data_IF_533331234133
#
_entry.id   IF_533331234133
#
_cell.length_a   1.000
_cell.length_b   1.000
_cell.length_c   1.000
_cell.angle_alpha   90.00
_cell.angle_beta   90.00
_cell.angle_gamma   90.00
#
_symmetry.space_group_name_H-M   'P 1'
#
loop_
_entity.id
_entity.type
_entity.pdbx_description
1 polymer ?
#
# COMPACT_ATOMS: atom_id res chain seq x y z
N UNK A 1 -4.79 28.79 -17.69
CA UNK A 1 -5.63 28.32 -17.49
C UNK A 1 -5.07 26.92 -17.83
N UNK A 2 -5.09 25.67 -16.66
CA UNK A 2 -4.37 24.63 -17.11
C UNK A 2 -5.41 23.24 -17.66
N UNK A 3 -5.46 22.57 -18.27
CA UNK A 3 -6.25 21.58 -18.39
C UNK A 3 -6.36 20.35 -18.11
N UNK A 4 -5.07 20.22 -17.87
CA UNK A 4 -4.57 18.70 -17.53
C UNK A 4 -3.40 18.97 -16.49
N UNK A 5 -3.18 18.15 -16.06
CA UNK A 5 -1.42 18.27 -14.92
C UNK A 5 -2.48 18.20 -13.35
N UNK A 6 -1.73 17.81 -12.45
CA UNK A 6 -1.85 17.74 -10.95
C UNK A 6 -2.85 18.67 -10.68
N UNK A 7 -2.93 19.99 -10.74
CA UNK A 7 -4.08 20.90 -10.35
C UNK A 7 -5.31 20.46 -10.69
N UNK A 8 -5.37 20.02 -12.07
CA UNK A 8 -6.72 20.21 -12.75
C UNK A 8 -7.12 18.60 -11.90
N UNK A 9 -6.18 17.88 -11.54
CA UNK A 9 -6.84 16.38 -11.64
C UNK A 9 -7.35 16.39 -9.88
N UNK A 10 -6.94 17.27 -9.10
CA UNK A 10 -6.73 17.67 -7.96
C UNK A 10 -8.23 17.62 -7.72
N UNK A 11 -8.36 19.12 -8.39
CA UNK A 11 -9.53 19.84 -8.95
C UNK A 11 -10.74 19.31 -9.29
N UNK A 12 -10.39 18.18 -10.41
CA UNK A 12 -11.56 17.00 -10.67
C UNK A 12 -11.63 16.04 -9.80
N UNK A 13 -11.03 15.45 -8.82
CA UNK A 13 -11.33 14.84 -7.60
C UNK A 13 -12.18 15.37 -6.52
N UNK A 14 -11.73 17.01 -6.44
CA UNK A 14 -12.77 17.37 -5.64
C UNK A 14 -14.02 18.01 -6.48
N UNK A 15 -14.08 18.26 -7.47
CA UNK A 15 -15.19 17.97 -8.18
C UNK A 15 -16.47 16.89 -8.60
N UNK A 16 -15.34 16.28 -8.43
CA UNK A 16 -16.70 14.67 -8.82
C UNK A 16 -17.00 14.40 -7.28
N UNK A 17 -16.40 14.26 -5.90
CA UNK A 17 -16.92 14.26 -4.38
C UNK A 17 -18.23 15.74 -4.33
N UNK A 18 -17.76 16.72 -4.76
CA UNK A 18 -19.17 17.33 -4.34
C UNK A 18 -20.40 17.11 -5.81
N UNK A 19 -20.16 16.51 -6.45
CA UNK A 19 -21.22 16.52 -7.65
C UNK A 19 -21.90 15.11 -7.05
N UNK A 20 -20.99 14.10 -6.42
CA UNK A 20 -21.82 13.09 -5.94
C UNK A 20 -22.71 13.60 -4.58
N UNK A 21 -22.54 14.41 -4.10
CA UNK A 21 -23.50 15.49 -2.83
C UNK A 21 -24.57 15.82 -3.28
N UNK A 22 -24.84 15.93 -4.72
CA UNK A 22 -26.19 16.75 -5.20
C UNK A 22 -26.45 15.86 -6.08
N UNK A 23 -25.70 14.75 -6.56
CA UNK A 23 -26.60 13.61 -7.76
C UNK A 23 -26.55 14.33 -8.93
N UNK A 24 -25.42 14.80 -9.26
CA UNK A 24 -24.96 15.42 -10.22
C UNK A 24 -24.07 15.12 -10.56
N UNK A 25 -23.53 13.42 -10.89
CA UNK A 25 -22.02 13.39 -10.69
C UNK A 25 -21.84 13.17 -13.08
N UNK A 26 -22.70 13.18 -13.60
CA UNK A 26 -22.94 13.05 -14.99
C UNK A 26 -22.44 14.45 -15.61
N UNK A 27 -23.05 15.24 -14.47
CA UNK A 27 -23.14 16.74 -15.15
C UNK A 27 -22.28 17.62 -15.10
N UNK A 28 -21.14 17.80 -13.37
CA UNK A 28 -20.52 18.77 -13.57
C UNK A 28 -18.94 18.29 -14.12
N UNK A 29 -18.75 18.58 -15.36
CA UNK A 29 -17.29 18.75 -15.90
C UNK A 29 -16.11 19.76 -15.65
N UNK A 30 -15.17 19.47 -15.07
CA UNK A 30 -14.21 20.51 -14.93
C UNK A 30 -13.84 20.75 -16.48
N UNK A 31 -13.30 21.67 -16.79
CA UNK A 31 -13.15 22.50 -18.06
C UNK A 31 -11.45 22.86 -18.14
N UNK A 32 -11.22 23.41 -16.96
CA UNK A 32 -10.12 24.18 -17.06
C UNK A 32 -9.61 24.61 -15.08
N UNK A 33 -8.49 24.75 -15.15
CA UNK A 33 -8.29 25.23 -13.65
C UNK A 33 -7.37 26.37 -13.76
N UNK A 34 -7.70 27.45 -12.94
CA UNK A 34 -7.05 28.97 -13.20
C UNK A 34 -6.57 29.14 -12.12
N UNK A 35 -5.14 29.44 -11.71
CA UNK A 35 -4.39 29.83 -10.81
C UNK A 35 -4.12 31.87 -10.57
N UNK A 36 -4.70 31.98 -9.74
CA UNK A 36 -5.15 33.82 -9.72
C UNK A 36 -4.05 34.00 -8.26
N UNK A 37 -3.16 35.30 -8.34
CA UNK A 37 -2.47 35.64 -7.40
C UNK A 37 -3.55 36.68 -6.29
N UNK A 38 -3.70 35.97 -5.49
CA UNK A 38 -4.18 37.15 -3.72
C UNK A 38 -3.41 38.19 -4.12
N UNK A 39 -3.86 39.53 -4.36
CA UNK A 39 -3.51 40.64 -3.81
C UNK A 39 -3.85 41.04 -2.61
N UNK A 40 -4.97 41.17 -1.90
CA UNK A 40 -5.61 41.32 -0.34
C UNK A 40 -6.36 40.19 -0.24
N UNK A 41 -6.81 40.38 1.29
CA UNK A 41 -7.49 39.33 2.21
C UNK A 41 -8.28 40.26 3.04
N UNK A 42 -9.57 40.38 2.78
CA UNK A 42 -10.00 41.64 4.04
C UNK A 42 -10.86 40.51 4.66
N UNK A 43 -11.64 41.12 5.80
CA UNK A 43 -12.30 40.19 6.57
C UNK A 43 -14.11 41.49 6.29
N UNK A 44 -14.95 40.86 5.40
CA UNK A 44 -16.06 41.39 4.92
C UNK A 44 -17.14 41.61 6.35
N UNK A 45 -17.12 40.29 6.96
CA UNK A 45 -17.99 40.11 7.60
C UNK A 45 -17.51 39.11 9.05
N UNK A 46 -17.53 39.46 10.61
CA UNK A 46 -17.49 38.83 11.62
C UNK A 46 -16.22 38.83 11.79
N UNK A 47 -15.90 38.68 13.26
CA UNK A 47 -14.45 38.50 13.86
C UNK A 47 -13.70 37.57 13.98
N UNK A 48 -12.40 37.67 12.82
CA UNK A 48 -11.34 36.44 12.92
C UNK A 48 -11.84 35.35 13.79
N UNK A 49 -12.21 34.59 13.54
CA UNK A 49 -11.44 33.29 14.95
C UNK A 49 -10.70 33.31 15.04
N UNK A 50 -10.85 32.79 16.78
CA UNK A 50 -8.88 32.11 17.25
C UNK A 50 -8.71 30.57 16.24
N UNK A 51 -7.30 31.16 15.35
CA UNK A 51 -7.00 29.86 15.13
C UNK A 51 -6.82 28.68 16.29
N UNK A 52 -7.48 27.59 15.85
CA UNK A 52 -7.38 26.72 16.86
C UNK A 52 -5.90 26.24 17.20
N UNK A 53 -5.65 25.95 18.94
CA UNK A 53 -5.03 25.58 19.31
C UNK A 53 -5.07 24.06 19.19
N UNK A 54 -4.15 23.97 18.34
CA UNK A 54 -4.07 22.58 17.86
C UNK A 54 -2.93 21.89 18.24
N UNK A 55 -2.85 20.16 17.50
CA UNK A 55 -1.61 19.24 17.54
C UNK A 55 -0.04 20.18 16.72
N UNK A 56 0.99 20.75 17.03
CA UNK A 56 2.27 21.00 16.29
C UNK A 56 2.59 20.08 15.49
N UNK A 57 2.23 20.14 14.40
CA UNK A 57 2.47 19.15 12.97
C UNK A 57 4.03 18.78 12.56
N UNK A 58 4.51 19.99 13.06
CA UNK A 58 5.85 19.93 12.84
C UNK A 58 6.51 19.43 13.91
N UNK A 59 6.28 19.67 14.97
CA UNK A 59 6.91 18.76 15.99
C UNK A 59 6.79 17.25 16.15
N UNK A 60 5.39 17.25 15.79
CA UNK A 60 4.95 16.04 15.23
C UNK A 60 5.85 15.08 14.22
N UNK A 61 6.41 16.00 13.38
CA UNK A 61 6.67 15.59 11.95
C UNK A 61 8.36 15.35 12.32
N UNK A 62 8.89 16.32 13.15
CA UNK A 62 10.58 16.16 14.33
C UNK A 62 10.45 14.95 14.61
N UNK A 63 9.40 14.25 15.37
CA UNK A 63 9.63 13.36 16.19
C UNK A 63 9.22 11.86 15.03
N UNK A 64 8.53 12.03 14.19
CA UNK A 64 7.84 11.30 13.46
C UNK A 64 9.51 10.90 12.36
N UNK A 65 10.29 11.81 12.04
CA UNK A 65 10.91 11.53 10.94
C UNK A 65 12.42 10.90 11.61
N UNK A 66 12.56 10.86 12.96
CA UNK A 66 13.59 10.89 13.69
C UNK A 66 13.01 9.18 14.36
N UNK A 67 12.11 8.72 14.51
CA UNK A 67 11.72 7.26 14.43
C UNK A 67 12.04 6.34 12.79
N UNK A 68 11.54 7.16 11.68
CA UNK A 68 11.44 6.37 10.28
C UNK A 68 13.02 6.24 9.93
N UNK A 69 13.59 7.38 10.51
CA UNK A 69 15.45 7.20 9.82
C UNK A 69 15.60 6.32 11.30
N UNK A 70 15.45 5.63 12.02
CA UNK A 70 16.27 4.39 12.58
C UNK A 70 15.65 2.97 12.40
N UNK A 71 14.85 3.38 11.52
CA UNK A 71 14.03 1.71 10.59
C UNK A 71 15.42 0.73 10.42
N UNK A 72 15.16 -0.33 10.60
CA UNK A 72 16.45 -1.21 9.77
C UNK A 72 16.05 -2.28 8.49
N UNK A 73 14.39 -2.11 8.52
CA UNK A 73 14.18 -2.42 6.96
C UNK A 73 12.81 -1.92 6.97
N UNK A 74 11.84 -2.62 5.37
CA UNK A 74 10.91 -1.96 5.39
C UNK A 74 9.29 -2.62 6.30
N UNK A 75 9.53 -3.50 6.96
CA UNK A 75 8.54 -3.93 7.77
C UNK A 75 8.28 -2.99 8.66
N UNK A 76 9.80 -2.59 9.60
CA UNK A 76 9.87 -1.29 10.45
C UNK A 76 9.31 0.06 9.54
N UNK A 77 9.47 0.18 8.88
CA UNK A 77 9.10 1.47 8.05
C UNK A 77 7.84 1.84 8.03
N UNK A 78 7.36 0.28 7.58
CA UNK A 78 5.45 0.60 7.44
C UNK A 78 4.81 0.36 8.84
N UNK A 79 5.27 -0.09 9.47
CA UNK A 79 4.78 -0.63 11.09
C UNK A 79 4.81 1.09 11.64
N UNK A 80 6.07 1.98 11.42
CA UNK A 80 6.04 2.68 12.81
C UNK A 80 5.70 3.50 12.12
N UNK A 81 5.47 3.80 10.52
CA UNK A 81 4.49 5.05 9.40
C UNK A 81 3.27 5.06 10.41
N UNK A 82 2.45 4.03 10.48
CA UNK A 82 1.14 3.64 10.73
C UNK A 82 1.40 4.09 12.38
N UNK A 83 2.20 4.16 13.25
CA UNK A 83 2.34 4.01 14.55
C UNK A 83 2.43 5.66 14.56
N UNK A 84 3.43 6.37 14.26
CA UNK A 84 3.95 7.77 14.49
C UNK A 84 2.15 8.50 13.85
N UNK A 85 1.30 7.81 12.86
CA UNK A 85 0.35 8.52 12.19
C UNK A 85 -0.64 8.34 13.37
N UNK A 86 -0.80 7.24 14.12
CA UNK A 86 -1.37 7.20 15.13
C UNK A 86 -1.25 8.40 16.59
N UNK A 87 -0.16 8.13 16.92
CA UNK A 87 1.10 8.44 17.98
C UNK A 87 0.75 10.29 17.69
N UNK A 88 1.23 10.27 17.06
CA UNK A 88 1.99 11.63 16.83
C UNK A 88 0.95 12.80 15.75
N UNK A 89 0.46 12.26 15.10
CA UNK A 89 -0.74 12.66 14.36
C UNK A 89 -2.02 12.96 14.73
N UNK A 90 -2.27 11.98 15.22
CA UNK A 90 -3.98 11.54 15.85
C UNK A 90 -4.86 11.58 14.41
N UNK A 91 -3.78 10.12 13.91
CA UNK A 91 -4.68 9.38 12.91
C UNK A 91 -5.09 8.07 13.08
N UNK A 92 -6.32 7.72 13.19
CA UNK A 92 -7.07 6.60 13.58
C UNK A 92 -7.36 5.26 12.57
N UNK A 93 -7.21 5.98 11.45
CA UNK A 93 -7.02 5.68 9.91
C UNK A 93 -6.72 5.18 9.09
N UNK A 94 -5.42 4.62 8.92
CA UNK A 94 -4.03 4.81 7.49
C UNK A 94 -4.15 3.52 6.93
N UNK A 95 -3.18 4.11 5.99
CA UNK A 95 -3.20 2.78 4.72
C UNK A 95 -2.02 3.03 3.84
N UNK A 96 -1.01 2.31 3.69
CA UNK A 96 0.14 2.42 3.17
C UNK A 96 0.40 1.15 2.04
N UNK A 97 0.05 1.92 0.51
CA UNK A 97 -0.35 1.41 -0.46
C UNK A 97 1.25 1.63 -1.26
N UNK A 98 1.67 0.85 -2.08
CA UNK A 98 3.24 0.44 -3.04
C UNK A 98 2.58 0.08 -4.31
N UNK A 99 2.70 1.10 -5.64
CA UNK A 99 2.46 0.80 -6.44
C UNK A 99 3.63 -0.58 -7.51
N UNK A 100 2.58 -0.90 -8.28
CA UNK A 100 3.08 -2.10 -8.79
C UNK A 100 3.08 -1.00 -10.49
N UNK A 101 4.24 -1.05 -11.02
CA UNK A 101 4.28 0.03 -12.13
C UNK A 101 4.11 -0.84 -13.31
N UNK A 102 4.11 -2.09 -13.51
CA UNK A 102 4.01 -3.39 -14.30
C UNK A 102 2.66 -3.20 -14.22
N UNK A 103 1.93 -3.42 -13.38
CA UNK A 103 0.35 -4.73 -12.98
C UNK A 103 -0.52 -3.05 -12.94
N UNK A 104 -0.03 -1.73 -13.13
CA UNK A 104 -0.78 -0.32 -13.12
C UNK A 104 -1.73 -0.49 -11.73
N UNK A 105 -1.30 -1.08 -10.73
CA UNK A 105 -2.41 -1.20 -9.89
C UNK A 105 -1.32 -0.99 -8.40
N UNK A 106 -1.79 0.04 -7.21
CA UNK A 106 -1.49 0.01 -5.85
C UNK A 106 -1.74 -1.59 -5.27
N UNK A 107 -0.91 -1.61 -4.22
CA UNK A 107 -1.60 -3.00 -3.29
C UNK A 107 -1.07 -2.22 -1.80
N UNK A 108 -2.27 -2.52 -1.07
CA UNK A 108 -2.45 -2.25 0.16
C UNK A 108 -0.53 -3.08 1.02
N UNK A 109 -0.25 -2.59 1.95
CA UNK A 109 1.41 -3.54 2.63
C UNK A 109 1.01 -3.32 4.32
N UNK A 110 0.18 -2.28 4.66
CA UNK A 110 -0.09 -1.96 6.03
C UNK A 110 -1.28 -1.14 6.01
N UNK A 111 -1.91 -1.39 7.04
CA UNK A 111 -3.19 -0.62 7.52
C UNK A 111 -3.46 -0.08 9.16
N UNK A 112 -4.17 0.74 9.41
CA UNK A 112 -4.28 0.94 10.64
C UNK A 112 -5.59 1.34 10.98
N UNK A 113 -6.61 0.51 12.01
CA UNK A 113 -8.02 1.43 12.31
C UNK A 113 -9.07 0.44 12.17
N UNK A 114 -8.59 -0.45 11.15
CA UNK A 114 -9.68 -0.70 10.23
C UNK A 114 -10.50 -2.13 10.63
N UNK A 115 -11.51 -2.57 10.63
CA UNK A 115 -11.96 -4.02 10.99
C UNK A 115 -11.35 -4.95 10.33
N UNK A 116 -10.76 -5.03 9.18
CA UNK A 116 -9.86 -6.04 8.35
C UNK A 116 -8.51 -5.27 7.76
N UNK A 117 -7.70 -6.22 8.19
CA UNK A 117 -6.46 -5.71 7.39
C UNK A 117 -6.41 -5.27 6.51
N UNK A 118 -7.06 -5.91 4.92
CA UNK A 118 -7.09 -5.88 3.60
C UNK A 118 -5.63 -5.63 3.17
N UNK A 119 -4.70 -6.03 3.74
CA UNK A 119 -3.35 -6.46 3.28
C UNK A 119 -3.61 -7.11 1.73
N UNK A 120 -2.80 -6.71 0.83
CA UNK A 120 -2.96 -7.05 -0.25
C UNK A 120 -4.12 -7.11 -1.23
N UNK A 121 -5.02 -6.23 -0.90
CA UNK A 121 -6.20 -5.53 -1.37
C UNK A 121 -5.69 -4.74 -2.70
N UNK A 122 -6.08 -4.55 -3.39
CA UNK A 122 -5.41 -3.45 -4.89
C UNK A 122 -6.08 -2.91 -5.34
N UNK A 123 -5.95 -2.04 -5.48
CA UNK A 123 -6.66 -0.44 -7.08
C UNK A 123 -6.18 -0.55 -7.90
N UNK A 124 -6.59 -0.28 -8.98
CA UNK A 124 -6.36 0.68 -10.41
C UNK A 124 -5.51 1.80 -10.23
N UNK A 125 -4.65 2.03 -10.48
CA UNK A 125 -3.62 3.34 -10.97
C UNK A 125 -4.71 3.99 -11.72
N UNK A 126 -4.50 5.67 -11.54
CA UNK A 126 -5.76 6.35 -11.63
C UNK A 126 -7.31 6.33 -11.20
N UNK A 127 -7.50 5.17 -10.28
CA UNK A 127 -8.86 5.26 -9.61
C UNK A 127 -9.13 5.85 -8.36
N UNK A 128 -9.89 6.39 -8.04
CA UNK A 128 -10.58 6.98 -6.85
C UNK A 128 -9.59 8.22 -6.28
N UNK A 129 -8.93 8.87 -5.54
CA UNK A 129 -7.97 9.57 -4.78
C UNK A 129 -6.88 9.24 -4.51
N UNK A 130 -6.44 8.04 -3.97
CA UNK A 130 -5.65 7.15 -4.09
C UNK A 130 -4.66 7.00 -5.41
N UNK A 131 -5.77 6.24 -6.52
CA UNK A 131 -4.93 6.05 -7.57
C UNK A 131 -4.64 7.29 -8.59
N UNK A 132 -5.46 8.08 -8.21
CA UNK A 132 -4.82 9.36 -9.06
C UNK A 132 -3.80 10.24 -8.28
N UNK A 133 -3.88 10.55 -7.00
CA UNK A 133 -2.66 10.74 -6.31
C UNK A 133 -1.16 10.22 -6.76
N UNK A 134 -1.52 8.89 -6.94
CA UNK A 134 -0.44 7.83 -7.17
C UNK A 134 -0.14 7.83 -8.50
N UNK A 135 -0.91 8.69 -9.81
CA UNK A 135 -0.50 8.64 -11.11
C UNK A 135 -0.10 9.67 -11.21
N UNK A 136 -0.74 11.37 -10.53
CA UNK A 136 -0.56 12.54 -10.94
C UNK A 136 1.31 13.06 -9.95
N UNK A 137 1.24 12.22 -9.17
CA UNK A 137 2.26 12.57 -7.93
C UNK A 137 2.11 13.73 -6.91
N UNK A 138 0.43 13.96 -6.96
CA UNK A 138 0.20 15.24 -6.04
C UNK A 138 -0.71 15.03 -4.80
N UNK A 139 -0.46 15.10 -4.05
CA UNK A 139 -1.64 15.32 -2.75
C UNK A 139 -2.89 15.36 -3.09
N UNK A 140 -3.61 14.53 -2.46
CA UNK A 140 -5.34 14.99 -3.17
C UNK A 140 -5.86 14.82 -1.40
N UNK A 141 -6.70 16.08 -1.17
CA UNK A 141 -7.35 16.07 -0.01
C UNK A 141 -8.32 16.40 -0.10
N UNK A 142 -9.53 15.58 0.54
CA UNK A 142 -11.18 16.07 0.65
C UNK A 142 -11.74 15.81 1.86
N UNK A 143 -12.44 17.44 2.05
CA UNK A 143 -12.51 17.88 3.65
C UNK A 143 -14.12 17.57 3.74
N UNK A 144 -14.56 17.50 2.80
CA UNK A 144 -15.90 16.91 3.10
C UNK A 144 -16.36 15.85 2.18
N UNK A 145 -17.15 14.09 2.60
CA UNK A 145 -17.25 13.39 1.89
C UNK A 145 -18.95 13.27 2.34
N UNK A 146 -20.09 12.53 1.58
CA UNK A 146 -21.06 11.93 1.88
C UNK A 146 -21.05 10.96 1.32
N UNK A 147 -21.92 9.95 2.29
CA UNK A 147 -21.75 8.20 2.07
C UNK A 147 -21.98 7.63 0.42
N UNK A 148 -22.26 8.53 -0.64
CA UNK A 148 -22.44 7.94 -1.72
C UNK A 148 -21.22 8.00 -2.48
N UNK A 149 -19.77 8.48 -1.69
CA UNK A 149 -18.61 7.75 -2.21
C UNK A 149 -17.81 6.92 -1.41
N UNK A 150 -18.25 5.77 -0.74
CA UNK A 150 -17.77 5.16 -0.34
C UNK A 150 -17.41 3.87 -1.30
N UNK A 151 -15.57 3.73 -1.05
CA UNK A 151 -14.93 3.08 -2.64
C UNK A 151 -15.60 2.36 -2.99
N UNK A 152 -16.55 1.51 -2.53
CA UNK A 152 -17.01 0.36 -2.98
C UNK A 152 -17.73 0.17 -4.30
N UNK A 153 -17.85 1.50 -4.28
CA UNK A 153 -18.30 1.55 -5.86
C UNK A 153 -17.50 1.90 -7.44
N UNK A 154 -16.21 2.82 -6.83
CA UNK A 154 -15.41 2.88 -7.87
C UNK A 154 -14.75 1.68 -8.19
N UNK A 155 -14.44 0.83 -7.27
CA UNK A 155 -13.43 -0.43 -7.71
C UNK A 155 -14.90 -1.38 -8.26
N UNK A 156 -16.39 -1.15 -8.36
CA UNK A 156 -17.46 -1.95 -8.68
C UNK A 156 -17.56 -1.54 -9.99
N UNK A 157 -17.44 0.50 -10.28
CA UNK A 157 -17.61 0.52 -11.66
C UNK A 157 -16.08 0.21 -12.72
N UNK A 158 -14.94 0.06 -12.02
CA UNK A 158 -13.76 -0.27 -12.62
C UNK A 158 -14.01 -1.66 -13.24
N UNK A 159 -14.53 -2.36 -12.36
CA UNK A 159 -14.91 -4.07 -12.45
C UNK A 159 -15.95 -4.16 -14.06
N UNK A 160 -17.01 -3.52 -13.94
CA UNK A 160 -17.67 -3.11 -15.40
C UNK A 160 -17.26 -2.55 -15.87
N UNK A 161 -16.24 -1.49 -16.29
CA UNK A 161 -15.87 -0.87 -17.45
C UNK A 161 -14.42 -1.98 -17.63
N UNK A 162 -14.15 -2.88 -17.56
CA UNK A 162 -13.00 -4.01 -17.59
C UNK A 162 -13.51 -5.14 -18.07
N UNK A 163 -15.12 -5.40 -18.10
CA UNK A 163 -15.80 -6.77 -18.54
C UNK A 163 -14.99 -8.05 -17.90
N UNK A 164 -14.59 -7.67 -17.31
CA UNK A 164 -14.11 -9.20 -16.15
C UNK A 164 -14.92 -9.51 -15.01
N UNK A 165 -16.09 -10.21 -15.75
CA UNK A 165 -16.97 -11.25 -14.46
C UNK A 165 -15.82 -12.55 -13.88
N UNK A 166 -15.97 -12.73 -12.44
CA UNK A 166 -15.10 -13.28 -11.55
C UNK A 166 -13.46 -13.06 -11.27
N UNK A 167 -13.50 -11.67 -11.35
CA UNK A 167 -12.08 -10.68 -10.51
C UNK A 167 -12.88 -10.52 -9.33
N UNK A 168 -14.27 -10.15 -8.98
CA UNK A 168 -15.10 -10.14 -7.61
C UNK A 168 -14.66 -11.46 -6.52
N UNK A 169 -14.40 -12.61 -6.96
CA UNK A 169 -14.82 -13.52 -5.72
C UNK A 169 -13.63 -13.86 -5.45
N UNK A 170 -12.27 -13.33 -6.31
CA UNK A 170 -10.66 -13.35 -5.68
C UNK A 170 -9.98 -12.36 -5.42
N UNK A 171 -10.63 -11.48 -5.07
CA UNK A 171 -10.24 -10.34 -4.24
C UNK A 171 -10.09 -10.28 -3.59
N UNK A 172 -8.79 -9.82 -2.27
CA UNK A 172 -9.20 -9.49 -1.46
C UNK A 172 -9.95 -7.98 -0.93
N UNK A 173 -10.67 -7.90 0.13
CA UNK A 173 -11.21 -6.73 0.20
C UNK A 173 -10.29 -5.60 0.85
N UNK A 174 -10.96 -4.29 -0.33
CA UNK A 174 -10.07 -3.30 0.03
C UNK A 174 -10.87 -2.50 1.73
N UNK A 175 -9.86 -2.46 2.53
CA UNK A 175 -10.32 -2.00 4.14
C UNK A 175 -10.52 -0.61 3.83
N UNK A 176 -11.96 -0.14 4.67
CA UNK A 176 -12.46 1.56 4.49
C UNK A 176 -13.42 1.79 5.76
N UNK A 177 -13.39 2.89 5.73
CA UNK A 177 -14.30 3.37 6.72
C UNK A 177 -16.03 3.55 5.87
N UNK A 178 -16.82 2.72 6.09
CA UNK A 178 -18.28 2.74 5.75
C UNK A 178 -18.71 4.53 5.72
N UNK A 179 -18.40 5.12 6.87
CA UNK A 179 -18.55 5.80 6.52
C UNK A 179 -17.33 7.51 6.98
N UNK A 180 -16.59 7.32 5.65
CA UNK A 180 -15.55 8.07 5.72
C UNK A 180 -15.64 9.91 5.42
N UNK A 181 -15.48 10.28 6.09
CA UNK A 181 -16.46 11.80 5.93
C UNK A 181 -15.07 12.81 5.40
N UNK A 182 -13.87 12.62 5.74
CA UNK A 182 -12.45 13.11 4.97
C UNK A 182 -11.59 12.16 4.59
N UNK A 183 -10.80 12.92 3.75
CA UNK A 183 -9.94 11.88 3.50
C UNK A 183 -8.62 12.91 2.66
N UNK A 184 -7.67 12.35 2.92
CA UNK A 184 -5.83 12.51 2.47
C UNK A 184 -4.99 11.55 2.30
N UNK A 185 -4.55 11.41 0.49
CA UNK A 185 -3.99 10.56 -0.06
C UNK A 185 -2.69 11.56 -0.52
N UNK A 186 -1.59 11.02 0.29
CA UNK A 186 -0.23 11.53 0.12
C UNK A 186 0.67 10.58 -1.14
N UNK A 187 1.62 11.01 -2.08
CA UNK A 187 2.37 9.99 -2.90
C UNK A 187 3.53 10.04 -1.75
N UNK A 188 4.20 8.88 -2.02
CA UNK A 188 5.52 8.55 -1.50
C UNK A 188 6.67 8.86 -2.77
N UNK A 189 6.97 10.00 -3.13
CA UNK A 189 8.38 9.90 -3.89
C UNK A 189 9.80 9.67 -3.42
N UNK A 190 9.85 9.03 -4.46
CA UNK A 190 11.52 8.27 -4.31
C UNK A 190 12.21 8.11 -6.10
N UNK A 191 13.61 8.84 -5.59
CA UNK A 191 14.31 9.09 -6.68
C UNK A 191 13.64 9.81 -8.04
N UNK A 192 12.60 10.47 -7.85
CA UNK A 192 12.04 11.01 -8.75
C UNK A 192 10.48 10.73 -9.13
N UNK A 193 10.11 9.67 -8.57
CA UNK A 193 9.14 9.09 -9.08
C UNK A 193 8.18 8.52 -8.11
N UNK A 194 6.85 8.47 -8.39
CA UNK A 194 6.04 7.79 -7.45
C UNK A 194 6.17 6.78 -6.95
N UNK A 195 6.47 5.82 -5.71
CA UNK A 195 6.85 4.54 -5.68
C UNK A 195 5.37 4.29 -4.82
N UNK A 196 4.74 4.97 -4.05
CA UNK A 196 3.12 4.43 -3.34
C UNK A 196 2.70 5.74 -3.05
N UNK A 197 1.31 5.38 -2.04
CA UNK A 197 0.97 6.20 -1.31
C UNK A 197 0.64 6.00 0.10
N UNK A 198 0.65 7.25 0.86
CA UNK A 198 0.11 7.21 2.35
C UNK A 198 -1.29 7.72 1.95
N UNK A 199 -2.23 7.30 2.83
CA UNK A 199 -3.83 7.48 2.62
C UNK A 199 -4.17 7.58 3.67
N UNK A 200 -4.64 8.33 4.18
CA UNK A 200 -5.53 8.27 5.97
C UNK A 200 -6.95 8.88 5.28
N UNK A 201 -7.82 8.57 6.42
CA UNK A 201 -9.08 9.24 6.06
C UNK A 201 -9.68 9.28 7.55
N UNK A 202 -10.92 10.09 8.05
CA UNK A 202 -11.64 10.08 9.07
C UNK A 202 -13.21 10.12 9.19
N UNK A 203 -13.95 9.72 10.12
CA UNK A 203 -15.58 10.12 10.30
C UNK A 203 -15.60 11.45 10.62
N UNK A 204 -14.67 12.05 10.78
CA UNK A 204 -14.52 13.81 10.85
C UNK A 204 -15.15 14.60 9.66
N UNK A 205 -15.58 15.55 9.67
CA UNK A 205 -15.51 16.18 8.86
C UNK A 205 -14.66 17.48 8.72
N UNK A 206 -13.50 18.15 7.61
CA UNK A 206 -12.47 18.64 7.91
C UNK A 206 -11.20 17.99 8.55
N UNK A 207 -11.37 16.87 9.28
CA UNK A 207 -10.38 16.65 9.81
C UNK A 207 -8.88 17.32 9.24
N UNK A 208 -8.13 16.97 8.19
CA UNK A 208 -7.51 17.54 7.35
C UNK A 208 -7.32 18.41 6.80
N UNK A 209 -6.18 19.24 7.23
CA UNK A 209 -5.90 20.50 7.08
C UNK A 209 -5.30 20.99 6.04
N UNK A 210 -4.67 22.22 5.51
CA UNK A 210 -3.51 22.61 4.49
C UNK A 210 -2.20 22.18 5.36
N UNK A 211 -1.67 22.46 6.45
CA UNK A 211 -1.11 22.09 7.42
C UNK A 211 -0.56 20.70 7.77
N UNK A 212 -1.79 19.66 7.92
CA UNK A 212 -1.59 18.21 7.63
C UNK A 212 -0.95 17.67 6.51
N UNK A 213 -1.55 18.03 5.42
CA UNK A 213 -1.12 17.46 4.04
C UNK A 213 0.07 17.95 3.77
N UNK A 214 0.48 19.12 4.12
CA UNK A 214 2.10 19.41 4.21
C UNK A 214 2.97 18.75 5.09
N UNK A 215 2.58 18.56 6.18
CA UNK A 215 3.41 17.34 7.64
C UNK A 215 3.09 16.00 7.00
N UNK A 216 2.34 15.70 6.33
CA UNK A 216 2.16 14.21 5.63
C UNK A 216 3.19 14.23 4.33
N UNK A 217 2.94 15.04 3.26
CA UNK A 217 4.17 15.13 2.07
C UNK A 217 4.96 15.29 2.64
N UNK A 218 5.87 15.86 3.65
CA UNK A 218 7.21 15.94 4.27
C UNK A 218 7.50 14.32 4.71
N UNK A 219 6.36 13.77 5.86
CA UNK A 219 6.58 12.26 6.19
C UNK A 219 6.89 11.52 4.82
N UNK A 220 5.93 11.47 4.15
CA UNK A 220 6.03 10.61 3.08
C UNK A 220 7.28 10.85 2.24
N UNK A 221 8.00 12.14 1.90
CA UNK A 221 9.03 11.98 1.46
C UNK A 221 10.04 11.69 2.11
N UNK A 222 10.37 11.74 3.28
CA UNK A 222 11.32 11.46 4.19
C UNK A 222 10.85 9.44 4.58
N UNK A 223 9.79 8.68 4.45
CA UNK A 223 9.79 7.37 4.26
C UNK A 223 10.12 7.03 2.43
N UNK A 224 9.88 7.45 1.79
CA UNK A 224 10.00 7.20 0.61
C UNK A 224 11.63 7.09 0.37
N UNK A 225 13.00 7.91 0.73
CA UNK A 225 14.05 8.48 0.92
C UNK A 225 14.69 7.20 2.11
N UNK A 226 13.89 6.62 2.78
CA UNK A 226 14.51 5.94 4.16
C UNK A 226 14.13 4.56 3.62
N UNK A 227 13.21 4.19 2.75
CA UNK A 227 13.18 2.79 1.63
C UNK A 227 13.91 2.97 0.77
N UNK A 228 14.37 3.82 0.18
CA UNK A 228 15.28 3.99 -1.01
C UNK A 228 16.90 3.80 -0.35
N UNK A 229 17.45 3.94 0.67
CA UNK A 229 18.68 3.69 1.83
C UNK A 229 18.45 2.33 2.16
N UNK A 230 17.12 1.67 2.52
CA UNK A 230 17.44 0.27 2.76
C UNK A 230 17.72 -0.56 1.68
N UNK A 231 16.87 -0.24 0.76
CA UNK A 231 16.74 -1.25 -0.69
C UNK A 231 18.45 -1.08 -1.18
N UNK A 232 19.11 -0.46 -1.55
CA UNK A 232 20.37 0.03 -1.76
C UNK A 232 21.24 -1.03 -0.66
N UNK A 233 21.06 -1.17 1.02
CA UNK A 233 22.17 -1.38 1.48
C UNK A 233 22.27 -3.14 1.71
N UNK A 234 20.30 -3.37 1.11
CA UNK A 234 20.54 -4.87 0.87
C UNK A 234 20.89 -5.57 0.26
N UNK A 235 20.97 -4.64 -1.22
CA UNK A 235 21.75 -5.32 -2.53
C UNK A 235 23.39 -5.70 -2.21
N UNK A 236 23.95 -4.95 -1.25
CA UNK A 236 25.67 -4.75 -0.43
C UNK A 236 25.61 -5.79 0.34
N UNK A 237 24.96 -6.50 0.98
CA UNK A 237 25.31 -7.37 2.33
C UNK A 237 24.74 -8.75 2.32
N UNK A 238 24.14 -8.90 0.91
CA UNK A 238 23.72 -10.65 0.31
C UNK A 238 24.90 -11.57 0.30
N UNK A 239 25.43 -12.28 0.89
CA UNK A 239 26.41 -13.28 1.04
C UNK A 239 25.37 -14.50 1.18
N UNK A 240 25.95 -15.52 0.75
CA UNK A 240 24.92 -16.79 1.06
C UNK A 240 24.83 -17.19 2.44
N UNK A 241 24.02 -18.19 2.89
CA UNK A 241 23.89 -18.52 4.24
C UNK A 241 25.17 -19.51 4.64
N UNK A 242 25.83 -19.45 5.65
CA UNK A 242 25.99 -20.59 6.53
C UNK A 242 24.99 -21.25 6.75
N UNK A 243 24.98 -22.85 6.22
CA UNK A 243 23.89 -23.72 6.79
C UNK A 243 23.57 -24.38 7.89
N UNK A 244 23.66 -23.69 8.94
CA UNK A 244 23.58 -24.18 10.46
C UNK A 244 22.56 -24.53 11.10
N UNK A 245 21.46 -24.37 10.42
CA UNK A 245 20.14 -24.80 10.99
C UNK A 245 19.86 -25.68 10.62
N UNK A 246 19.28 -27.16 11.29
CA UNK A 246 18.83 -28.64 11.19
C UNK A 246 17.62 -27.99 10.68
N UNK A 247 17.02 -28.39 9.96
CA UNK A 247 15.44 -28.91 9.59
C UNK A 247 14.51 -29.02 10.37
N UNK A 248 13.38 -28.30 10.97
CA UNK A 248 12.65 -29.00 11.79
C UNK A 248 11.77 -29.89 11.31
N UNK A 249 11.45 -31.41 11.44
CA UNK A 249 10.95 -32.39 11.09
C UNK A 249 9.28 -32.00 10.76
N UNK A 250 8.79 -31.41 9.58
CA UNK A 250 7.16 -31.18 9.08
C UNK A 250 6.69 -32.93 10.02
N UNK A 251 5.31 -32.45 10.66
CA UNK A 251 4.70 -33.78 11.18
C UNK A 251 3.05 -33.19 10.71
N UNK A 252 2.46 -34.43 10.74
CA UNK A 252 0.89 -34.21 10.04
C UNK A 252 0.38 -34.33 8.71
N UNK A 253 -0.75 -34.09 8.29
CA UNK A 253 -1.12 -34.25 7.17
C UNK A 253 -0.99 -33.20 6.01
N UNK A 254 -0.46 -33.40 4.75
CA UNK A 254 -0.05 -32.60 4.04
C UNK A 254 -0.64 -31.59 3.60
N UNK A 255 -0.03 -30.61 3.41
CA UNK A 255 -1.19 -29.12 3.29
C UNK A 255 -0.89 -28.89 1.27
N UNK A 256 -1.81 -29.04 0.45
CA UNK A 256 -1.95 -28.65 -0.72
C UNK A 256 -1.48 -27.43 -0.68
N UNK A 257 -0.37 -27.32 -1.98
CA UNK A 257 -0.43 -25.16 -1.70
C UNK A 257 -0.19 -25.51 -3.68
N UNK A 258 -1.68 -25.03 -4.03
CA UNK A 258 -2.23 -25.02 -5.21
C UNK A 258 -1.81 -23.26 -6.24
N UNK A 259 -0.96 -23.70 -7.03
CA UNK A 259 -0.71 -22.37 -8.03
C UNK A 259 -1.28 -22.24 -9.23
N UNK A 260 -1.39 -21.13 -9.82
CA UNK A 260 -2.10 -20.98 -11.39
C UNK A 260 -1.76 -20.38 -11.47
N UNK A 261 -0.56 -20.33 -12.70
CA UNK A 261 0.29 -20.01 -13.86
C UNK A 261 -0.14 -18.81 -13.93
N UNK A 262 -1.72 -18.66 -14.34
CA UNK A 262 -1.87 -17.36 -15.51
C UNK A 262 -1.90 -15.78 -14.57
N UNK A 263 -2.64 -16.04 -13.58
CA UNK A 263 -1.83 -14.58 -12.66
C UNK A 263 -1.06 -14.90 -11.51
N UNK A 264 -0.46 -16.44 -11.10
CA UNK A 264 0.61 -16.44 -10.28
C UNK A 264 -0.52 -16.17 -8.67
N UNK A 265 -1.95 -16.83 -8.97
CA UNK A 265 -2.69 -17.45 -7.60
C UNK A 265 -2.01 -18.21 -7.10
N UNK A 266 -2.25 -18.08 -5.87
CA UNK A 266 -1.92 -19.35 -4.56
C UNK A 266 -3.03 -19.61 -3.67
N UNK A 267 -3.38 -20.55 -3.48
CA UNK A 267 -3.92 -21.16 -2.70
C UNK A 267 -3.93 -22.21 -1.51
N UNK A 268 -3.82 -22.58 -0.57
CA UNK A 268 -3.23 -23.20 0.58
C UNK A 268 -4.59 -24.04 0.93
N UNK A 269 -4.57 -25.32 0.53
CA UNK A 269 -5.66 -26.46 0.21
C UNK A 269 -6.85 -25.60 -1.23
N UNK A 270 -7.89 -24.98 -0.29
CA UNK A 270 -9.19 -24.48 -0.83
C UNK A 270 -8.95 -22.91 -0.80
N UNK A 271 -8.37 -22.31 -0.18
CA UNK A 271 -8.28 -21.02 1.11
C UNK A 271 -7.11 -20.06 -0.09
N UNK A 272 -7.81 -19.34 -0.31
CA UNK A 272 -6.80 -17.88 -1.19
C UNK A 272 -5.98 -17.23 -0.77
N UNK A 273 -4.74 -17.15 -0.84
CA UNK A 273 -4.04 -16.67 0.35
C UNK A 273 -3.33 -15.29 -0.55
N UNK A 274 -2.85 -15.70 -1.57
CA UNK A 274 -2.39 -14.44 -3.16
C UNK A 274 -2.08 -14.45 -3.89
N UNK A 275 -1.69 -13.52 -4.86
CA UNK A 275 -1.37 -13.71 -6.13
C UNK A 275 -0.31 -12.73 -6.64
N UNK A 276 0.10 -12.75 -7.91
CA UNK A 276 0.67 -11.59 -8.48
C UNK A 276 2.43 -12.20 -8.22
N UNK A 277 2.98 -11.29 -8.27
CA UNK A 277 4.81 -11.37 -7.83
C UNK A 277 5.02 -12.15 -6.61
N UNK A 278 3.63 -11.85 -5.43
CA UNK A 278 4.37 -12.47 -4.60
C UNK A 278 3.54 -13.63 -4.11
N UNK A 279 3.07 -14.03 -4.54
CA UNK A 279 2.45 -15.35 -5.06
C UNK A 279 3.64 -16.60 -5.74
N UNK A 280 3.97 -15.97 -7.04
CA UNK A 280 5.28 -15.93 -7.90
C UNK A 280 6.19 -16.47 -6.66
N UNK A 281 6.95 -15.53 -5.85
CA UNK A 281 7.91 -15.62 -4.71
C UNK A 281 7.78 -16.72 -3.79
N UNK A 282 6.20 -16.84 -3.28
CA UNK A 282 5.78 -17.85 -2.61
C UNK A 282 5.93 -19.12 -3.35
N UNK A 283 5.14 -19.65 -4.80
CA UNK A 283 5.75 -20.46 -5.07
C UNK A 283 7.11 -21.48 -5.47
N UNK A 284 7.56 -20.11 -5.57
CA UNK A 284 9.34 -20.66 -5.93
C UNK A 284 10.29 -21.64 -4.61
N UNK A 285 9.70 -20.68 -3.73
CA UNK A 285 10.26 -21.37 -2.35
C UNK A 285 9.85 -22.28 -2.22
N UNK A 286 8.49 -22.35 -2.02
CA UNK A 286 7.44 -24.05 -2.11
C UNK A 286 7.84 -25.04 -2.85
N UNK A 287 8.22 -24.90 -3.98
CA UNK A 287 8.75 -25.57 -4.98
C UNK A 287 10.34 -26.05 -4.83
N UNK A 288 11.09 -25.03 -4.29
CA UNK A 288 12.96 -25.49 -3.81
C UNK A 288 12.85 -26.09 -2.31
N UNK A 289 11.63 -25.71 -1.85
CA UNK A 289 11.43 -26.66 -0.20
C UNK A 289 11.53 -28.40 -0.86
N UNK A 290 10.21 -28.47 -1.60
CA UNK A 290 9.46 -29.90 -1.59
C UNK A 290 10.58 -30.60 -2.12
N UNK A 291 10.95 -30.19 -3.55
CA UNK A 291 12.17 -30.27 -4.50
C UNK A 291 13.63 -30.89 -3.62
N UNK A 292 14.14 -30.06 -3.05
CA UNK A 292 15.24 -30.31 -2.82
C UNK A 292 15.69 -29.74 -1.06
N UNK A 293 14.43 -29.83 0.02
CA UNK A 293 14.61 -29.92 1.23
C UNK A 293 15.25 -28.48 1.70
N UNK A 294 14.94 -27.38 0.65
CA UNK A 294 15.78 -26.26 0.62
C UNK A 294 14.69 -25.42 1.90
N UNK A 295 15.43 -25.02 2.91
CA UNK A 295 14.68 -23.97 3.90
C UNK A 295 15.62 -22.80 4.27
N UNK A 296 16.91 -22.16 3.46
CA UNK A 296 17.35 -20.73 3.71
C UNK A 296 17.68 -20.16 1.91
N UNK A 297 17.67 -18.72 2.16
CA UNK A 297 17.33 -18.24 0.77
C UNK A 297 17.50 -16.53 1.32
N UNK A 298 17.90 -15.86 -0.01
CA UNK A 298 18.54 -14.47 0.37
C UNK A 298 17.46 -13.53 -0.93
N UNK A 299 17.37 -12.57 -0.54
CA UNK A 299 16.92 -11.10 -1.29
C UNK A 299 17.49 -11.74 -2.94
N UNK A 300 18.62 -11.45 -3.02
CA UNK A 300 19.55 -11.23 -4.30
C UNK A 300 19.58 -12.42 -5.09
N UNK A 301 19.01 -13.75 -4.25
CA UNK A 301 18.96 -15.10 -5.86
C UNK A 301 17.76 -14.47 -6.25
N UNK A 302 16.27 -14.46 -5.49
CA UNK A 302 15.24 -14.58 -6.00
C UNK A 302 15.30 -13.24 -6.74
N UNK A 303 15.74 -11.92 -6.47
CA UNK A 303 15.78 -11.43 -8.06
C UNK A 303 16.12 -11.81 -9.04
N UNK A 304 17.37 -12.75 -8.89
CA UNK A 304 17.63 -13.39 -10.16
C UNK A 304 17.03 -14.90 -10.58
N UNK A 305 16.07 -15.19 -9.85
CA UNK A 305 15.02 -15.86 -10.25
C UNK A 305 13.97 -15.95 -11.24
N UNK A 306 13.84 -16.49 -12.78
CA UNK A 306 13.09 -16.18 -13.91
C UNK A 306 11.95 -16.40 -13.20
N UNK A 307 11.27 -17.34 -12.19
CA UNK A 307 10.25 -17.77 -12.11
C UNK A 307 9.54 -17.28 -11.50
N UNK A 308 9.89 -15.73 -11.01
CA UNK A 308 9.08 -14.62 -9.97
C UNK A 308 9.27 -13.43 -10.83
N UNK A 309 9.69 -13.14 -12.09
CA UNK A 309 9.33 -11.96 -13.25
C UNK A 309 8.89 -11.10 -12.61
N UNK A 310 10.11 -10.11 -11.63
CA UNK A 310 10.44 -8.83 -11.33
C UNK A 310 10.16 -7.89 -12.01
N UNK A 311 9.17 -6.74 -11.57
CA UNK A 311 9.40 -5.63 -12.41
C UNK A 311 11.15 -4.79 -12.42
N UNK A 312 11.48 -4.24 -14.00
CA UNK A 312 12.90 -3.81 -13.48
C UNK A 312 12.88 -2.15 -13.00
N UNK A 313 11.72 -1.47 -12.99
CA UNK A 313 11.73 -0.47 -12.60
C UNK A 313 11.00 -0.50 -11.09
N UNK A 314 11.20 -0.10 -10.10
CA UNK A 314 10.97 -0.42 -8.52
C UNK A 314 10.69 -1.69 -8.18
N UNK A 315 11.58 -2.42 -8.14
CA UNK A 315 11.46 -4.15 -7.68
C UNK A 315 11.46 -4.01 -6.41
N UNK A 316 9.92 -4.51 -5.89
CA UNK A 316 9.90 -3.96 -4.67
C UNK A 316 9.59 -5.75 -4.29
N UNK A 317 10.72 -6.23 -4.34
CA UNK A 317 10.85 -7.95 -3.81
C UNK A 317 10.51 -7.84 -2.56
N UNK A 318 11.60 -7.04 -1.26
CA UNK A 318 11.23 -6.90 0.09
C UNK A 318 9.97 -6.52 0.36
N UNK A 319 9.00 -5.83 -0.28
CA UNK A 319 7.56 -5.53 0.07
C UNK A 319 7.21 -6.36 -0.09
N UNK A 320 7.41 -7.50 -1.21
CA UNK A 320 6.53 -8.28 -1.54
C UNK A 320 6.60 -9.71 -0.32
N UNK A 321 7.76 -10.16 0.05
CA UNK A 321 8.40 -10.92 1.35
C UNK A 321 7.46 -9.78 2.33
N UNK A 322 7.25 -8.87 2.80
CA UNK A 322 6.17 -8.38 3.70
C UNK A 322 5.30 -8.88 3.64
N UNK A 323 4.22 -8.25 2.80
CA UNK A 323 3.02 -8.57 2.04
C UNK A 323 3.05 -10.24 2.39
N UNK A 324 3.45 -10.64 2.22
CA UNK A 324 3.19 -12.44 2.08
C UNK A 324 3.81 -12.66 3.45
N UNK A 325 4.46 -12.74 4.16
CA UNK A 325 4.61 -12.86 5.65
C UNK A 325 3.78 -12.53 6.51
N UNK A 326 3.29 -11.27 6.44
CA UNK A 326 1.70 -10.65 6.79
C UNK A 326 0.51 -11.73 6.11
N UNK A 327 0.37 -12.32 5.41
CA UNK A 327 -0.79 -13.18 4.80
C UNK A 327 -0.88 -14.32 5.16
N UNK A 328 0.87 -14.85 5.20
CA UNK A 328 0.70 -16.45 6.21
C UNK A 328 0.32 -15.99 7.60
N UNK A 329 1.05 -14.93 8.23
CA UNK A 329 0.17 -15.05 9.91
C UNK A 329 -0.97 -14.82 9.68
N UNK A 330 -1.62 -14.06 8.81
CA UNK A 330 -2.83 -13.98 8.98
C UNK A 330 -4.02 -15.03 9.31
N UNK A 331 -3.18 -15.47 8.04
CA UNK A 331 -4.14 -16.78 7.63
C UNK A 331 -3.79 -18.36 8.57
N UNK A 332 -2.66 -18.06 9.65
CA UNK A 332 -2.53 -18.86 10.97
C UNK A 332 -1.55 -20.32 9.78
N UNK A 333 -1.38 -19.79 8.81
CA UNK A 333 -0.39 -20.76 7.67
C UNK A 333 0.63 -21.86 8.86
N UNK A 334 0.58 -23.04 7.95
CA UNK A 334 1.68 -24.18 8.50
C UNK A 334 3.04 -23.87 7.88
N UNK A 335 2.80 -22.80 6.99
CA UNK A 335 4.45 -22.41 6.75
C UNK A 335 4.54 -20.67 7.17
N UNK A 336 6.11 -20.35 7.42
CA UNK A 336 5.94 -19.02 7.12
C UNK A 336 7.29 -18.52 6.88
N UNK A 337 7.47 -17.51 7.28
CA UNK A 337 8.91 -16.75 5.96
C UNK A 337 9.05 -15.92 7.09
N UNK A 338 10.49 -15.89 7.87
CA UNK A 338 11.08 -15.75 9.25
C UNK A 338 12.56 -15.18 8.76
N UNK A 339 12.80 -13.93 9.09
CA UNK A 339 13.91 -12.82 8.86
C UNK A 339 14.99 -13.54 9.69
N UNK A 340 16.54 -13.81 9.10
CA UNK A 340 17.42 -14.28 9.77
C UNK A 340 18.91 -13.23 9.66
N UNK A 341 18.33 -12.38 8.57
CA UNK A 341 19.42 -11.65 8.71
C UNK A 341 19.13 -10.55 7.58
N UNK A 342 20.14 -9.18 7.31
CA UNK A 342 19.95 -8.24 6.17
C UNK A 342 20.10 -8.98 4.69
N UNK A 343 19.02 -9.16 4.21
CA UNK A 343 18.65 -9.99 2.48
C UNK A 343 18.28 -11.31 2.81
N UNK A 344 17.87 -12.08 3.77
CA UNK A 344 18.08 -13.54 4.06
C UNK A 344 16.79 -13.74 4.90
N UNK A 345 16.50 -14.79 4.93
CA UNK A 345 15.34 -15.66 5.56
C UNK A 345 15.22 -16.74 4.99
N UNK A 346 14.73 -17.32 5.95
CA UNK A 346 14.02 -19.10 6.20
C UNK A 346 12.82 -19.41 6.10
N UNK A 347 12.51 -19.89 5.07
CA UNK A 347 10.92 -20.89 4.89
C UNK A 347 10.75 -22.30 6.36
N UNK A 348 10.11 -21.80 7.10
CA UNK A 348 9.39 -22.70 8.27
C UNK A 348 8.27 -23.37 8.04
N UNK A 349 8.26 -24.58 8.27
CA UNK A 349 7.25 -25.70 7.77
C UNK A 349 7.08 -26.37 9.02
N UNK A 350 5.69 -26.37 9.52
CA UNK A 350 5.69 -27.56 10.58
C UNK A 350 4.52 -28.57 9.81
N UNK A 351 3.77 -28.44 9.12
CA UNK A 351 3.11 -29.57 8.00
C UNK A 351 4.41 -29.74 7.04
N UNK A 352 4.14 -31.17 6.17
CA UNK A 352 4.64 -31.22 4.98
C UNK A 352 3.48 -30.36 3.34
N UNK A 353 4.41 -29.65 2.53
CA UNK A 353 3.87 -29.49 1.92
C UNK A 353 4.08 -29.98 0.79
N UNK A 354 2.67 -30.03 -0.38
CA UNK A 354 2.64 -31.05 -1.52
C UNK A 354 2.24 -29.62 -2.89
N UNK A 355 3.10 -29.14 -3.36
CA UNK A 355 3.20 -28.31 -4.71
C UNK A 355 2.29 -28.75 -5.75
N UNK A 356 1.08 -28.25 -6.35
CA UNK A 356 0.70 -28.47 -7.30
C UNK A 356 -0.02 -27.73 -8.25
N UNK A 357 0.40 -27.31 -9.21
CA UNK A 357 0.09 -26.48 -10.28
C UNK A 357 -0.94 -27.01 -10.98
N UNK A 358 -1.86 -25.60 -11.27
CA UNK A 358 -2.99 -26.16 -11.90
C UNK A 358 -2.85 -25.64 -13.28
N UNK A 359 -3.86 -25.67 -14.40
CA UNK A 359 -3.71 -25.50 -15.66
C UNK A 359 -5.08 -25.05 -16.16
#
# INVERSE_FOLDING_TARGET
>A
TETEGPLFESMRAKLASIASHTGMADVFRLLGADVYRVTGIEIAHGTPGRAPTGLNRLAALRAATARIGGCADLEAVFGETLAVLHELFDVHHAMFLLLDATAARLYTVASLGYSESGVGSEIPLGAGVIGIAAREGTPIRLSRLTSAYAYGQAIREAAVRGGIEGVLERAIPFPGLAESRSQLAVPIPMAGRTVGVLFVESPQDLRFSYDDEDALAALAAQVGQTMHVLQLSDERDGHPPDDTRQPSVALGAPLTVRHYPADDSVFLDDDYLIKGVAGAVFWALVSDYAQRGRTSFTNRELRLDPRIRLPQIGDNLEARLVLLQRRLVEREACVRIEKTGRGRFCLRVTRPLRPVQVG
#
